data_IF_440144220154
#
_entry.id   IF_440144220154
#
_cell.length_a   1.000
_cell.length_b   1.000
_cell.length_c   1.000
_cell.angle_alpha   90.00
_cell.angle_beta   90.00
_cell.angle_gamma   90.00
#
_symmetry.space_group_name_H-M   'P 1'
#
loop_
_entity.id
_entity.type
_entity.pdbx_description
1 polymer ?
#
# COMPACT_ATOMS: atom_id res chain seq x y z
N UNK A 1 -30.52 -7.42 -2.26
CA UNK A 1 -30.45 -8.14 -1.65
C UNK A 1 -30.99 -8.67 -0.38
N UNK A 2 -31.67 -9.88 -0.12
CA UNK A 2 -31.91 -10.32 1.27
C UNK A 2 -31.04 -10.91 2.11
N UNK A 3 -30.87 -9.44 4.05
CA UNK A 3 -29.81 -10.18 3.98
C UNK A 3 -29.79 -11.11 5.19
N UNK A 4 -30.61 -12.38 4.89
CA UNK A 4 -30.68 -13.49 5.60
C UNK A 4 -29.72 -14.72 4.48
N UNK A 5 -29.62 -14.20 3.41
CA UNK A 5 -28.78 -15.04 2.79
C UNK A 5 -26.97 -14.68 2.80
N UNK A 6 -26.51 -14.00 3.60
CA UNK A 6 -25.27 -13.39 4.16
C UNK A 6 -24.77 -14.38 5.14
N UNK A 7 -23.39 -14.38 4.31
CA UNK A 7 -23.01 -15.31 5.26
C UNK A 7 -21.68 -14.86 5.75
N UNK A 8 -21.09 -13.73 6.94
CA UNK A 8 -19.73 -13.62 7.04
C UNK A 8 -18.65 -14.47 7.67
N UNK A 9 -17.50 -14.14 7.41
CA UNK A 9 -16.34 -14.67 7.56
C UNK A 9 -15.57 -14.04 8.22
N UNK A 10 -14.88 -14.21 9.39
CA UNK A 10 -14.03 -13.40 10.35
C UNK A 10 -12.11 -13.93 9.90
N UNK A 11 -11.71 -13.08 9.07
CA UNK A 11 -10.02 -13.47 9.23
C UNK A 11 -9.28 -12.90 10.62
N UNK A 12 -8.70 -13.65 11.21
CA UNK A 12 -7.98 -13.22 12.24
C UNK A 12 -6.54 -13.82 12.20
N UNK A 13 -5.80 -12.44 11.99
CA UNK A 13 -4.48 -12.05 11.55
C UNK A 13 -3.60 -11.89 12.99
N UNK A 14 -2.36 -11.55 12.66
CA UNK A 14 -1.63 -11.39 13.60
C UNK A 14 -1.48 -9.68 13.01
N UNK A 15 -1.87 -9.21 13.84
CA UNK A 15 -1.09 -6.78 14.00
C UNK A 15 0.12 -7.24 13.61
N UNK A 16 0.49 -6.49 12.10
CA UNK A 16 2.17 -6.30 12.26
C UNK A 16 1.95 -4.86 12.40
N UNK A 17 3.28 -4.09 13.60
CA UNK A 17 3.67 -3.26 14.27
C UNK A 17 4.38 -2.33 12.85
N UNK A 18 3.81 -1.85 12.09
CA UNK A 18 3.98 -1.17 11.01
C UNK A 18 5.20 0.30 11.17
N UNK A 19 6.32 0.69 10.95
CA UNK A 19 6.76 1.35 10.67
C UNK A 19 6.56 2.41 9.69
N UNK A 20 5.87 1.25 8.49
CA UNK A 20 5.67 1.91 6.97
C UNK A 20 4.46 1.02 6.80
N UNK A 21 3.12 1.42 6.05
CA UNK A 21 2.53 0.89 5.56
C UNK A 21 2.15 1.87 3.91
N UNK A 22 1.48 0.40 2.63
CA UNK A 22 1.66 0.85 1.63
C UNK A 22 0.24 -0.07 1.43
N UNK A 23 -0.22 0.88 -0.09
CA UNK A 23 -0.57 0.08 -1.07
C UNK A 23 -0.18 0.23 -2.61
N UNK A 24 -0.37 -1.02 -3.10
CA UNK A 24 0.87 -0.80 -4.43
C UNK A 24 0.03 -1.60 -5.47
N UNK A 25 0.10 -0.92 -6.88
CA UNK A 25 -1.19 -1.54 -7.39
C UNK A 25 -0.59 -1.51 -8.64
N UNK A 26 -0.30 -2.96 -9.34
CA UNK A 26 0.12 -3.61 -10.14
C UNK A 26 0.04 -3.34 -11.16
N UNK A 27 -0.99 -2.62 -11.97
CA UNK A 27 -1.02 -1.50 -13.28
C UNK A 27 -1.56 -0.08 -12.33
N UNK A 28 -1.35 1.02 -13.32
CA UNK A 28 -1.56 2.17 -12.60
C UNK A 28 -3.25 2.60 -12.96
N UNK A 29 -4.03 2.82 -11.55
CA UNK A 29 -5.14 2.93 -11.59
C UNK A 29 -5.86 4.17 -11.69
N UNK A 30 -5.19 5.43 -12.26
CA UNK A 30 -5.62 6.45 -12.69
C UNK A 30 -5.44 6.57 -14.41
N UNK A 31 -4.75 6.17 -14.47
CA UNK A 31 -3.85 5.73 -15.47
C UNK A 31 -4.27 4.89 -16.98
N UNK A 32 -4.43 3.60 -16.09
CA UNK A 32 -4.92 2.06 -17.16
C UNK A 32 -3.71 1.84 -17.30
N UNK A 33 -2.38 2.66 -17.69
CA UNK A 33 -1.13 1.69 -17.94
C UNK A 33 -0.67 0.39 -17.32
N UNK A 34 -0.37 -1.00 -18.14
CA UNK A 34 0.01 -2.16 -17.41
C UNK A 34 1.24 -2.18 -17.12
N UNK A 35 2.33 -1.35 -17.72
CA UNK A 35 3.74 -1.37 -17.32
C UNK A 35 4.02 -0.34 -15.69
N UNK A 36 2.85 -0.02 -15.51
CA UNK A 36 3.14 0.75 -14.57
C UNK A 36 2.94 0.64 -13.01
N UNK A 37 3.44 0.29 -11.93
CA UNK A 37 2.97 0.24 -10.70
C UNK A 37 3.12 1.23 -10.02
N UNK A 38 2.43 1.54 -9.12
CA UNK A 38 2.01 2.49 -8.02
C UNK A 38 1.79 2.21 -6.51
N UNK A 39 2.84 2.90 -5.87
CA UNK A 39 3.03 2.62 -4.22
C UNK A 39 2.38 3.78 -3.73
N UNK A 40 1.57 3.79 -2.96
CA UNK A 40 1.01 4.98 -1.95
C UNK A 40 1.83 4.16 -0.56
N UNK A 41 2.46 4.94 0.05
CA UNK A 41 2.75 4.93 1.32
C UNK A 41 2.74 5.60 2.33
N UNK A 42 2.77 5.59 3.81
CA UNK A 42 2.71 6.44 4.71
C UNK A 42 3.13 5.69 5.89
N UNK A 43 3.73 6.59 6.90
CA UNK A 43 4.23 6.12 8.43
C UNK A 43 3.31 5.32 8.80
N UNK A 44 3.27 4.63 10.17
CA UNK A 44 2.42 3.76 10.65
C UNK A 44 1.84 2.76 9.64
N UNK A 45 0.65 2.52 10.58
CA UNK A 45 -0.47 1.18 10.34
C UNK A 45 -1.17 1.98 9.27
N UNK A 46 -1.66 1.13 8.13
CA UNK A 46 -2.40 1.23 7.13
C UNK A 46 -3.92 2.04 7.18
N UNK A 47 -4.26 2.00 8.20
CA UNK A 47 -5.39 2.27 8.59
C UNK A 47 -6.13 3.91 8.05
N UNK A 48 -5.06 4.91 7.93
CA UNK A 48 -4.90 6.03 7.63
C UNK A 48 -4.83 6.34 6.37
N UNK A 49 -3.62 5.13 5.49
CA UNK A 49 -4.25 4.86 4.18
C UNK A 49 -5.39 4.84 3.54
N UNK A 50 -6.04 3.71 3.84
CA UNK A 50 -7.73 2.88 3.24
C UNK A 50 -8.81 4.16 4.04
N UNK A 51 -8.80 5.28 4.80
CA UNK A 51 -9.62 6.25 5.36
C UNK A 51 -9.66 7.45 4.41
N UNK A 52 -8.43 7.81 3.66
CA UNK A 52 -8.14 8.69 2.89
C UNK A 52 -7.75 9.74 3.91
N UNK A 53 -7.46 9.92 5.05
CA UNK A 53 -6.92 11.19 6.32
C UNK A 53 -5.49 11.72 6.12
N UNK A 54 -4.75 10.92 5.21
CA UNK A 54 -3.32 11.40 5.01
C UNK A 54 -3.06 11.13 3.79
N UNK A 55 -2.47 12.48 2.95
CA UNK A 55 -1.67 12.55 1.52
C UNK A 55 -0.25 11.54 1.62
N UNK A 56 -0.26 10.45 1.16
CA UNK A 56 0.83 10.09 1.37
C UNK A 56 2.05 10.00 0.07
N UNK A 57 3.03 9.35 0.61
CA UNK A 57 4.00 9.52 -0.33
C UNK A 57 3.20 8.42 -2.07
N UNK A 58 3.66 8.86 -2.94
CA UNK A 58 3.60 8.15 -4.41
C UNK A 58 4.68 7.35 -5.12
N UNK A 59 5.17 6.66 -5.35
CA UNK A 59 6.14 5.79 -6.04
C UNK A 59 5.76 5.44 -7.45
N UNK A 60 6.45 5.65 -8.25
CA UNK A 60 6.15 5.14 -9.89
C UNK A 60 7.07 4.08 -9.75
N UNK A 61 7.16 3.03 -10.01
CA UNK A 61 7.80 1.91 -10.94
C UNK A 61 7.70 1.10 -11.97
N UNK A 62 8.92 1.29 -13.09
CA UNK A 62 8.05 0.46 -14.39
C UNK A 62 8.16 -0.96 -14.24
N UNK A 63 7.34 -1.40 -14.55
CA UNK A 63 6.90 -3.55 -14.18
C UNK A 63 8.15 -4.08 -15.04
N UNK A 64 8.77 -3.72 -15.88
CA UNK A 64 9.62 -4.51 -16.50
C UNK A 64 11.16 -4.96 -16.23
N UNK A 65 11.69 -3.49 -15.69
CA UNK A 65 12.72 -3.58 -14.65
C UNK A 65 12.63 -3.07 -13.45
N UNK A 66 11.77 -2.75 -13.06
CA UNK A 66 11.83 -2.44 -11.53
C UNK A 66 11.73 -1.15 -11.34
N UNK A 67 12.69 -0.47 -12.14
CA UNK A 67 13.09 0.81 -11.88
C UNK A 67 12.33 2.19 -11.22
N UNK A 68 12.69 2.71 -10.16
CA UNK A 68 11.70 3.89 -9.90
C UNK A 68 11.81 4.55 -10.51
N UNK A 69 10.95 5.52 -11.20
CA UNK A 69 10.55 6.81 -12.56
C UNK A 69 10.23 7.51 -11.90
N UNK A 70 9.21 7.65 -10.71
CA UNK A 70 8.71 9.17 -10.23
C UNK A 70 8.53 8.80 -9.09
N UNK A 71 9.09 10.07 -7.91
CA UNK A 71 8.12 10.28 -6.40
C UNK A 71 7.56 11.55 -6.01
N UNK A 72 6.59 11.24 -5.74
CA UNK A 72 5.80 12.35 -4.67
C UNK A 72 5.84 12.18 -3.73
N UNK A 73 6.79 12.88 -2.46
CA UNK A 73 6.34 13.19 -1.57
C UNK A 73 5.10 13.57 -0.76
N UNK A 74 4.55 13.14 0.13
CA UNK A 74 3.13 13.94 0.73
C UNK A 74 3.81 14.10 1.92
N UNK A 75 2.38 15.20 2.68
CA UNK A 75 3.29 16.00 4.08
C UNK A 75 2.78 14.84 5.07
N UNK A 76 2.55 13.49 4.50
CA UNK A 76 2.24 12.58 5.95
C UNK A 76 1.99 13.07 7.34
N UNK A 77 0.83 13.93 7.39
CA UNK A 77 1.03 14.63 8.95
C UNK A 77 0.21 14.21 9.60
N UNK A 78 -0.44 12.90 9.60
CA UNK A 78 -0.84 11.64 11.07
C UNK A 78 -0.47 10.94 10.81
N UNK A 79 -0.19 9.78 11.88
CA UNK A 79 0.22 8.76 11.40
C UNK A 79 -0.98 7.64 12.40
N UNK A 80 -0.91 6.37 12.53
CA UNK A 80 -1.98 5.40 13.12
C UNK A 80 -0.47 4.43 13.87
N UNK A 81 -0.69 4.66 15.15
CA UNK A 81 0.34 3.59 15.91
C UNK A 81 -0.57 2.37 16.41
N UNK A 82 0.31 1.67 16.42
CA UNK A 82 -0.45 0.50 17.92
C UNK A 82 -0.17 1.25 19.18
N UNK A 83 -1.06 0.56 20.37
CA UNK A 83 -1.17 0.62 21.55
C UNK A 83 -1.74 -0.52 21.98
N UNK A 84 -1.20 -0.45 23.50
CA UNK A 84 -1.78 -2.12 24.04
C UNK A 84 -3.36 -2.08 23.83
N UNK A 85 -4.42 -0.77 23.98
CA UNK A 85 -5.40 -0.89 23.96
C UNK A 85 -6.74 -0.82 22.38
N UNK A 86 -5.68 -0.91 21.50
CA UNK A 86 -5.98 -1.01 20.04
C UNK A 86 -4.78 0.41 19.22
N UNK A 87 -5.48 0.73 18.72
CA UNK A 87 -4.68 1.76 17.27
C UNK A 87 -4.71 3.13 17.84
N UNK A 88 -4.15 4.14 17.83
CA UNK A 88 -4.36 5.52 17.98
C UNK A 88 -3.75 6.43 16.50
N UNK A 89 -4.63 7.53 16.16
CA UNK A 89 -3.63 8.22 15.12
C UNK A 89 -3.13 9.39 16.09
N UNK A 90 -2.29 9.39 15.45
CA UNK A 90 -1.39 10.95 16.24
C UNK A 90 -0.26 11.36 15.15
N UNK A 91 -0.12 12.98 15.55
CA UNK A 91 0.85 13.66 14.75
C UNK A 91 2.22 12.68 14.43
N UNK A 92 2.44 12.69 13.07
CA UNK A 92 3.80 12.48 12.59
C UNK A 92 4.71 13.52 12.68
N UNK A 93 5.88 13.03 13.64
CA UNK A 93 6.99 14.03 14.29
C UNK A 93 7.18 15.00 12.41
N UNK A 94 7.58 16.16 12.95
CA UNK A 94 7.63 16.98 11.97
C UNK A 94 9.58 16.50 11.20
N UNK A 95 10.40 16.29 11.57
CA UNK A 95 11.34 15.52 11.25
C UNK A 95 10.89 14.38 10.15
N UNK A 96 9.57 13.45 10.30
CA UNK A 96 9.79 12.48 9.40
C UNK A 96 8.70 13.11 8.85
N UNK A 97 7.89 14.39 8.98
CA UNK A 97 6.27 14.37 7.90
C UNK A 97 6.97 14.44 6.27
N UNK A 98 7.75 15.19 5.79
CA UNK A 98 8.28 15.37 4.45
C UNK A 98 9.84 14.34 4.14
N UNK A 99 9.67 13.52 4.79
CA UNK A 99 11.05 12.56 4.60
C UNK A 99 9.98 11.52 3.99
N UNK A 100 10.85 10.54 2.51
CA UNK A 100 10.13 9.22 1.81
C UNK A 100 9.75 8.35 3.05
N UNK A 101 8.13 8.05 3.28
CA UNK A 101 8.28 6.44 3.75
C UNK A 101 8.77 5.51 3.78
N UNK A 102 9.40 5.38 2.13
CA UNK A 102 10.45 4.26 1.54
C UNK A 102 11.55 5.04 1.07
N UNK A 103 12.42 4.05 1.05
CA UNK A 103 13.95 4.04 0.44
C UNK A 103 13.08 3.27 -0.86
N UNK A 104 14.45 3.53 -2.10
CA UNK A 104 14.65 2.58 -3.20
C UNK A 104 14.55 1.41 -3.16
N UNK A 105 15.42 0.83 -1.88
CA UNK A 105 15.33 -0.94 -2.35
C UNK A 105 13.64 -1.47 -1.36
N UNK A 106 13.28 -0.77 -0.81
CA UNK A 106 12.07 -0.91 0.26
C UNK A 106 10.67 -0.67 -0.93
N UNK A 107 10.71 0.39 -1.83
CA UNK A 107 9.76 0.37 -2.57
C UNK A 107 9.77 -0.65 -3.99
N UNK A 108 11.39 -0.89 -4.51
CA UNK A 108 11.47 -1.91 -5.55
C UNK A 108 11.28 -3.28 -4.80
N UNK A 109 11.24 -3.64 -3.44
CA UNK A 109 10.76 -5.33 -2.54
C UNK A 109 9.59 -5.19 -2.74
N UNK A 110 8.41 -4.29 -2.47
CA UNK A 110 6.95 -4.25 -3.02
C UNK A 110 6.72 -4.07 -4.12
N UNK A 111 6.82 -3.52 -4.84
CA UNK A 111 7.27 -3.70 -6.14
C UNK A 111 7.54 -4.88 -6.88
N UNK A 112 8.14 -5.87 -6.34
CA UNK A 112 8.47 -7.31 -7.03
C UNK A 112 7.29 -7.92 -6.63
N UNK A 113 7.44 -7.78 -5.04
CA UNK A 113 6.17 -8.90 -4.26
C UNK A 113 4.67 -8.91 -5.67
N UNK A 114 4.32 -7.18 -5.61
CA UNK A 114 3.10 -7.25 -6.43
C UNK A 114 2.79 -7.30 -7.41
N UNK A 115 4.24 -7.56 -8.38
CA UNK A 115 4.52 -8.34 -9.83
C UNK A 115 4.44 -9.62 -9.80
N UNK A 116 4.90 -10.00 -8.81
CA UNK A 116 5.02 -12.03 -8.77
C UNK A 116 3.45 -11.82 -8.24
N UNK A 117 3.26 -11.60 -7.64
CA UNK A 117 1.49 -11.73 -7.42
C UNK A 117 0.20 -11.26 -8.17
N UNK A 118 0.53 -10.66 -9.63
CA UNK A 118 -0.04 -10.38 -10.77
C UNK A 118 0.72 -11.27 -11.69
N UNK A 119 1.21 -11.91 -11.69
CA UNK A 119 1.70 -12.92 -12.63
C UNK A 119 1.44 -14.29 -12.03
N UNK A 120 1.01 -14.19 -10.88
CA UNK A 120 0.38 -15.47 -10.16
C UNK A 120 -1.36 -15.74 -10.29
N UNK A 121 -1.81 -14.32 -10.26
CA UNK A 121 -3.13 -14.41 -9.88
C UNK A 121 -3.83 -14.57 -11.40
N UNK A 122 -2.65 -13.76 -12.71
CA UNK A 122 -3.03 -13.71 -14.09
C UNK A 122 -3.80 -12.76 -14.30
N UNK A 123 -4.37 -11.67 -13.28
CA UNK A 123 -5.03 -10.23 -13.35
C UNK A 123 -4.01 -9.27 -12.72
N UNK A 124 -4.38 -8.05 -12.65
CA UNK A 124 -3.57 -6.82 -11.73
C UNK A 124 -3.94 -6.85 -10.58
N UNK A 125 -3.29 -6.42 -9.61
CA UNK A 125 -3.81 -6.38 -8.27
C UNK A 125 -3.84 -5.65 -7.68
N UNK A 126 -4.54 -5.38 -6.42
CA UNK A 126 -3.66 -3.91 -5.38
C UNK A 126 -3.73 -4.85 -3.84
N UNK A 127 -2.54 -4.66 -3.75
CA UNK A 127 -2.17 -5.29 -2.61
C UNK A 127 -2.01 -4.21 -1.40
N UNK A 128 -2.44 -4.32 -0.32
CA UNK A 128 -1.41 -4.05 1.27
C UNK A 128 -0.56 -4.47 1.73
N UNK A 129 0.07 -3.54 1.91
CA UNK A 129 1.42 -4.09 2.85
C UNK A 129 2.08 -3.20 3.58
N UNK A 130 3.18 -4.21 4.54
CA UNK A 130 3.91 -3.30 5.68
C UNK A 130 5.20 -3.78 5.76
N UNK A 131 5.87 -2.40 6.33
CA UNK A 131 7.61 -2.77 6.60
C UNK A 131 7.55 -2.67 7.91
N UNK A 132 8.21 -3.70 9.39
CA UNK A 132 8.10 -3.90 9.86
C UNK A 132 9.63 -3.89 10.81
N UNK A 133 10.62 -3.59 11.14
CA UNK A 133 11.75 -3.73 11.56
C UNK A 133 12.76 -3.81 9.98
N UNK A 134 12.31 -3.50 9.19
CA UNK A 134 13.03 -4.05 8.11
C UNK A 134 12.47 -4.44 7.12
N UNK A 135 11.56 -5.78 7.98
CA UNK A 135 10.81 -7.06 7.44
C UNK A 135 9.65 -6.06 6.44
N UNK A 136 9.25 -6.97 4.87
CA UNK A 136 7.83 -7.09 4.01
C UNK A 136 7.33 -8.04 4.85
N UNK A 137 6.17 -7.38 5.00
CA UNK A 137 4.76 -8.33 4.83
C UNK A 137 3.82 -8.14 4.40
N UNK A 138 3.16 -9.08 3.22
CA UNK A 138 1.87 -8.79 3.14
C UNK A 138 0.74 -9.13 3.68
N UNK A 139 -0.07 -8.36 3.35
CA UNK A 139 -1.52 -7.87 4.45
C UNK A 139 -2.75 -8.89 3.98
N UNK A 140 -2.97 -7.74 2.50
CA UNK A 140 -4.11 -8.28 1.78
C UNK A 140 -3.66 -8.55 -0.02
N UNK A 141 -4.15 -9.10 -0.53
CA UNK A 141 -4.04 -9.04 -2.16
C UNK A 141 -5.40 -9.63 -2.38
N UNK A 142 -5.99 -8.32 -3.38
CA UNK A 142 -7.26 -8.05 -4.17
C UNK A 142 -7.11 -7.53 -5.88
N UNK A 143 -7.92 -8.49 -6.41
CA UNK A 143 -8.08 -7.95 -8.05
C UNK A 143 -8.58 -5.89 -8.05
N UNK A 144 -7.59 -5.80 -8.90
CA UNK A 144 -8.22 -4.28 -9.14
C UNK A 144 -9.01 -4.60 -10.17
N UNK A 145 -10.79 -3.93 -9.61
CA UNK A 145 -11.54 -4.13 -10.86
C UNK A 145 -12.45 -3.34 -11.32
N UNK A 146 -11.34 -1.92 -11.14
CA UNK A 146 -12.13 -1.05 -12.07
C UNK A 146 -10.53 -0.63 -12.79
N UNK A 147 -9.71 -0.39 -13.63
CA UNK A 147 -8.73 -0.07 -14.35
C UNK A 147 -9.15 0.46 -16.10
N UNK A 148 -9.13 1.99 -16.05
CA UNK A 148 -9.24 2.66 -17.47
C UNK A 148 -8.68 1.31 -18.74
N UNK A 149 -9.28 1.55 -19.44
CA UNK A 149 -8.50 1.34 -21.07
C UNK A 149 -7.05 1.33 -21.32
N UNK A 150 -6.28 0.84 -21.45
CA UNK A 150 -5.30 1.17 -22.07
C UNK A 150 -5.02 2.22 -22.84
N UNK A 151 -4.51 3.55 -22.71
CA UNK A 151 -4.45 4.77 -23.80
C UNK A 151 -2.84 3.89 -24.76
#
# INVERSE_FOLDING_TARGET
>A
MPLDTVRPAVLIQHLVVADVSAVVFSANPVTGKRDEIVLNATWGLGESLVSGTVTPDTYLVRKTDLTVTGREIGDKQRMTVAIPEGTREVDVPRLLRRQPALDDAQAIEMAQLARSLDEAMGYPVDVECAFSGGRLYLLQCRPITRLPASK
#
